data_IF_025068331992
#
_entry.id   IF_025068331992
#
_cell.length_a   1.000
_cell.length_b   1.000
_cell.length_c   1.000
_cell.angle_alpha   90.00
_cell.angle_beta   90.00
_cell.angle_gamma   90.00
#
_symmetry.space_group_name_H-M   'P 1'
#
loop_
_entity.id
_entity.type
_entity.pdbx_description
1 polymer ?
#
# COMPACT_ATOMS: atom_id res chain seq x y z
N UNK A 1 3.81 -18.97 13.86
CA UNK A 1 3.78 -17.86 13.61
C UNK A 1 4.02 -17.32 14.95
N UNK A 2 5.06 -16.54 15.44
CA UNK A 2 4.98 -16.09 17.00
C UNK A 2 4.61 -14.56 17.15
N UNK A 3 4.56 -13.56 18.26
CA UNK A 3 4.30 -12.25 18.52
C UNK A 3 5.25 -11.89 17.89
N UNK A 4 6.79 -12.07 17.89
CA UNK A 4 7.46 -11.17 16.64
C UNK A 4 7.52 -10.94 15.54
N UNK A 5 7.36 -12.14 14.73
CA UNK A 5 6.98 -12.16 13.31
C UNK A 5 6.01 -11.95 12.97
N UNK A 6 4.28 -11.99 13.99
CA UNK A 6 3.11 -11.32 13.82
C UNK A 6 3.42 -9.53 13.79
N UNK A 7 4.45 -9.04 14.93
CA UNK A 7 4.50 -7.77 14.65
C UNK A 7 5.22 -7.13 13.17
N UNK A 8 6.40 -8.27 12.78
CA UNK A 8 6.80 -7.84 11.73
C UNK A 8 6.36 -7.87 10.31
N UNK A 9 5.11 -8.51 10.22
CA UNK A 9 4.12 -9.13 9.56
C UNK A 9 3.21 -7.87 8.86
N UNK A 10 3.11 -7.17 10.29
CA UNK A 10 2.11 -6.30 10.33
C UNK A 10 2.20 -5.03 10.38
N UNK A 11 3.76 -4.91 10.41
CA UNK A 11 4.49 -3.30 10.20
C UNK A 11 4.81 -3.66 8.26
N UNK A 12 4.97 -4.67 7.94
CA UNK A 12 5.23 -5.08 6.60
C UNK A 12 4.04 -4.52 5.78
N UNK A 13 2.78 -5.11 6.11
CA UNK A 13 1.49 -4.56 5.89
C UNK A 13 0.96 -3.42 5.97
N UNK A 14 1.57 -2.52 7.02
CA UNK A 14 1.26 -1.51 6.88
C UNK A 14 0.00 -1.50 7.88
N UNK A 15 0.22 -2.32 8.49
CA UNK A 15 -1.76 -2.42 9.07
C UNK A 15 -1.41 -2.75 10.90
N UNK A 16 -2.64 -1.85 11.60
CA UNK A 16 -2.38 -2.09 12.73
C UNK A 16 -3.01 -3.25 13.32
N UNK A 17 -2.86 -3.79 14.77
CA UNK A 17 -3.47 -4.94 15.37
C UNK A 17 -5.27 -4.95 15.19
N UNK A 18 -5.70 -3.61 15.29
CA UNK A 18 -7.04 -3.35 15.50
C UNK A 18 -7.88 -3.48 13.89
N UNK A 19 -7.41 -3.20 12.66
CA UNK A 19 -7.08 -3.47 11.11
C UNK A 19 -7.25 -4.87 11.07
N UNK A 20 -6.22 -5.70 11.49
CA UNK A 20 -6.10 -6.94 11.49
C UNK A 20 -7.32 -7.71 12.26
N UNK A 21 -7.64 -7.16 13.78
CA UNK A 21 -8.70 -7.93 14.16
C UNK A 21 -10.54 -7.63 13.25
N UNK A 22 -10.12 -6.40 12.83
CA UNK A 22 -11.74 -6.25 11.91
C UNK A 22 -11.30 -7.60 10.48
N UNK A 23 -10.13 -7.43 9.42
CA UNK A 23 -9.99 -8.38 8.65
C UNK A 23 -10.04 -10.03 8.64
N UNK A 24 -9.79 -10.23 9.98
CA UNK A 24 -9.78 -11.73 10.31
C UNK A 24 -11.34 -12.18 11.44
N UNK A 25 -12.52 -10.75 11.31
CA UNK A 25 -13.56 -11.08 11.83
C UNK A 25 -12.87 -11.38 13.51
N UNK A 26 -12.21 -11.54 13.89
CA UNK A 26 -11.87 -11.64 15.21
C UNK A 26 -11.79 -10.94 16.64
N UNK A 27 -11.86 -10.89 17.73
CA UNK A 27 -12.00 -9.97 19.07
C UNK A 27 -10.53 -9.20 18.75
N UNK A 28 -10.62 -7.70 19.11
CA UNK A 28 -9.48 -7.10 19.72
C UNK A 28 -8.58 -7.65 20.39
N UNK A 29 -9.61 -7.68 21.74
CA UNK A 29 -8.62 -8.49 22.63
C UNK A 29 -7.63 -9.61 22.33
N UNK A 30 -7.99 -10.55 20.90
CA UNK A 30 -8.10 -12.00 21.42
C UNK A 30 -6.27 -11.18 20.30
N UNK A 31 -6.73 -10.61 18.84
CA UNK A 31 -5.74 -9.50 18.32
C UNK A 31 -4.56 -9.54 18.85
N UNK A 32 -4.51 -8.46 20.29
CA UNK A 32 -3.94 -8.45 21.13
C UNK A 32 -2.99 -9.23 21.87
N UNK A 33 -3.69 -10.16 22.78
CA UNK A 33 -3.03 -11.18 23.34
C UNK A 33 -2.16 -11.86 22.35
N UNK A 34 -2.37 -12.33 20.63
CA UNK A 34 -1.54 -12.64 20.16
C UNK A 34 -0.03 -11.60 19.89
N UNK A 35 -0.59 -10.34 19.95
CA UNK A 35 0.36 -9.86 19.52
C UNK A 35 1.71 -9.45 21.14
N UNK A 36 0.56 -9.42 22.07
CA UNK A 36 1.63 -9.45 23.12
C UNK A 36 2.63 -10.75 23.61
N UNK A 37 1.78 -11.79 22.70
CA UNK A 37 2.52 -13.05 23.01
C UNK A 37 1.79 -13.95 24.30
N UNK A 38 0.89 -13.34 24.29
CA UNK A 38 0.16 -14.09 26.03
C UNK A 38 -1.36 -15.36 25.15
N UNK A 39 -1.10 -15.61 24.46
CA UNK A 39 -1.79 -16.53 23.14
C UNK A 39 -0.85 -16.98 21.83
N UNK A 40 -1.43 -17.97 21.94
CA UNK A 40 -1.12 -18.81 20.43
C UNK A 40 -1.94 -18.25 19.19
N UNK A 41 -1.19 -18.13 18.18
CA UNK A 41 -2.02 -17.75 17.22
C UNK A 41 -2.86 -18.93 16.75
N UNK A 42 -3.84 -19.10 16.33
CA UNK A 42 -4.82 -19.71 15.56
C UNK A 42 -3.96 -20.17 13.63
N UNK A 43 -4.02 -21.53 13.50
CA UNK A 43 -3.23 -22.05 12.03
C UNK A 43 -3.96 -21.33 10.98
N UNK A 44 -5.18 -21.21 11.38
CA UNK A 44 -5.89 -19.78 10.26
C UNK A 44 -5.45 -19.12 9.84
N UNK A 45 -5.30 -18.13 11.21
CA UNK A 45 -5.46 -16.51 11.37
C UNK A 45 -3.61 -16.49 10.46
N UNK A 46 -2.70 -17.28 11.18
CA UNK A 46 -1.32 -17.44 10.82
C UNK A 46 -1.28 -17.61 9.18
N UNK A 47 -2.19 -18.69 8.46
CA UNK A 47 -1.79 -18.81 6.94
C UNK A 47 -2.30 -17.76 5.96
N UNK A 48 -3.38 -16.82 6.69
CA UNK A 48 -4.05 -15.97 6.14
C UNK A 48 -3.00 -15.27 5.77
N UNK A 49 -2.52 -14.17 7.38
CA UNK A 49 -1.33 -13.05 7.67
C UNK A 49 -0.58 -13.59 6.09
N UNK A 50 0.01 -15.08 6.55
CA UNK A 50 1.39 -15.63 5.53
C UNK A 50 0.54 -15.08 4.21
N UNK A 51 0.11 -15.57 3.53
CA UNK A 51 -0.99 -15.16 2.22
C UNK A 51 -0.89 -13.55 2.06
N UNK A 52 -1.55 -12.93 2.91
CA UNK A 52 -1.49 -11.32 2.70
C UNK A 52 -0.19 -10.89 2.31
N UNK A 53 1.12 -11.28 3.35
CA UNK A 53 2.32 -10.84 3.53
C UNK A 53 2.85 -11.43 1.96
N UNK A 54 2.65 -12.43 1.29
CA UNK A 54 2.86 -12.90 0.24
C UNK A 54 2.19 -12.22 -1.14
N UNK A 55 1.05 -12.25 -1.33
CA UNK A 55 0.55 -11.08 -2.03
C UNK A 55 0.64 -9.67 -2.01
N UNK A 56 1.05 -9.36 -1.30
CA UNK A 56 1.89 -7.73 -0.69
C UNK A 56 3.31 -7.48 -1.17
N UNK A 57 4.25 -8.70 -1.02
CA UNK A 57 5.31 -8.49 -1.84
C UNK A 57 5.63 -8.84 -2.90
N UNK A 58 4.29 -9.38 -4.10
CA UNK A 58 4.60 -9.63 -4.85
C UNK A 58 3.45 -8.41 -5.74
N UNK A 59 3.36 -7.53 -5.09
CA UNK A 59 2.48 -6.46 -5.69
C UNK A 59 1.33 -6.35 -5.71
N UNK A 60 0.70 -7.59 -5.61
CA UNK A 60 -0.74 -8.06 -5.63
C UNK A 60 -1.79 -7.28 -5.16
N UNK A 61 -3.01 -6.89 -4.94
CA UNK A 61 -4.09 -6.42 -4.12
C UNK A 61 -4.58 -7.45 -3.53
N UNK A 62 -4.30 -7.71 -2.03
CA UNK A 62 -4.53 -8.67 -0.52
C UNK A 62 -5.52 -8.51 -0.10
N UNK A 63 -6.17 -7.06 0.50
CA UNK A 63 -6.91 -6.35 1.32
C UNK A 63 -8.40 -6.81 0.61
N UNK A 64 -9.36 -7.39 1.61
CA UNK A 64 -10.89 -7.78 1.31
C UNK A 64 -11.68 -6.38 1.24
N UNK A 65 -11.13 -5.72 1.80
CA UNK A 65 -11.86 -4.58 2.03
C UNK A 65 -11.39 -3.17 1.27
N UNK A 66 -10.64 -3.48 0.40
CA UNK A 66 -9.63 -2.78 -0.32
C UNK A 66 -10.72 -3.29 -1.80
N UNK A 67 -10.92 -1.55 -2.49
CA UNK A 67 -11.48 -1.39 -3.99
C UNK A 67 -10.04 -1.90 -4.46
N UNK A 68 -9.81 -3.15 -5.69
CA UNK A 68 -8.85 -2.57 -6.31
C UNK A 68 -8.71 -1.65 -7.48
N UNK A 69 -7.60 -0.74 -7.52
CA UNK A 69 -7.38 0.25 -8.20
C UNK A 69 -7.63 0.43 -9.79
N UNK A 70 -6.90 -1.00 -10.34
CA UNK A 70 -6.89 -1.40 -11.20
C UNK A 70 -8.18 -2.31 -12.11
N UNK A 71 -8.17 -2.14 -12.66
CA UNK A 71 -9.47 -2.95 -13.19
C UNK A 71 -9.77 -4.59 -13.49
N UNK A 72 -9.82 -5.04 -12.76
CA UNK A 72 -9.33 -6.84 -11.93
C UNK A 72 -10.13 -7.73 -12.41
N UNK A 73 -10.25 -7.67 -13.63
CA UNK A 73 -11.01 -8.90 -14.70
C UNK A 73 -9.83 -10.27 -14.10
N UNK A 74 -10.79 -11.25 -13.39
CA UNK A 74 -9.75 -12.45 -12.38
C UNK A 74 -8.83 -13.50 -13.28
N UNK A 75 -9.48 -13.10 -14.78
CA UNK A 75 -8.35 -13.47 -15.91
C UNK A 75 -6.52 -12.79 -15.85
N UNK A 76 -6.93 -11.96 -15.60
CA UNK A 76 -5.44 -11.38 -15.74
C UNK A 76 -4.46 -11.24 -14.22
N UNK A 77 -4.66 -11.86 -12.89
CA UNK A 77 -3.85 -12.12 -12.68
C UNK A 77 -1.83 -12.29 -12.54
N UNK A 78 -2.30 -13.43 -14.02
CA UNK A 78 -0.94 -13.35 -14.71
C UNK A 78 -0.46 -12.68 -15.47
N UNK A 79 -1.41 -12.21 -16.50
CA UNK A 79 -0.71 -10.83 -17.36
C UNK A 79 -0.52 -9.47 -16.51
N UNK A 80 -0.61 -9.39 -15.26
CA UNK A 80 -0.45 -7.99 -14.47
C UNK A 80 0.92 -8.10 -14.36
N UNK A 81 2.12 -8.89 -13.99
CA UNK A 81 3.31 -8.76 -14.09
C UNK A 81 3.87 -8.16 -15.51
N UNK A 82 3.40 -8.20 -16.72
CA UNK A 82 3.42 -7.57 -17.98
C UNK A 82 2.56 -6.57 -17.83
N UNK A 83 1.61 -6.19 -17.36
CA UNK A 83 0.70 -4.97 -17.64
C UNK A 83 1.57 -3.94 -16.75
N UNK A 84 2.35 -3.90 -16.03
CA UNK A 84 3.07 -3.11 -15.18
C UNK A 84 3.95 -1.69 -15.88
N UNK A 85 4.51 -2.60 -17.20
CA UNK A 85 5.07 -1.53 -17.81
C UNK A 85 4.12 -0.51 -18.91
N UNK A 86 2.91 -1.29 -19.17
CA UNK A 86 2.30 -0.25 -20.01
C UNK A 86 1.19 0.51 -19.22
N UNK A 87 1.19 0.08 -17.87
CA UNK A 87 0.25 1.31 -16.57
C UNK A 87 1.26 2.78 -16.28
N UNK A 88 2.85 2.59 -16.82
CA UNK A 88 3.78 3.66 -16.13
C UNK A 88 3.63 4.62 -16.75
N UNK A 89 2.74 4.29 -18.77
CA UNK A 89 2.30 5.36 -19.22
C UNK A 89 1.28 6.38 -19.11
N UNK A 90 0.09 5.45 -18.74
CA UNK A 90 -0.93 5.89 -18.02
C UNK A 90 -1.01 7.38 -17.20
N UNK A 91 -0.32 6.16 -15.67
CA UNK A 91 0.37 7.08 -14.62
C UNK A 91 1.34 8.03 -14.73
N UNK A 92 2.22 8.55 -15.90
CA UNK A 92 2.66 9.30 -16.43
C UNK A 92 1.79 10.69 -16.06
N UNK A 93 0.62 9.83 -17.42
CA UNK A 93 -0.21 11.23 -17.82
C UNK A 93 -0.96 12.05 -17.11
N UNK A 94 -1.40 11.26 -15.97
CA UNK A 94 -2.17 11.24 -14.48
C UNK A 94 -1.60 12.35 -14.26
N UNK A 95 0.00 11.83 -13.57
CA UNK A 95 0.77 12.88 -12.54
C UNK A 95 0.88 14.29 -13.55
N UNK A 96 0.92 13.91 -14.71
CA UNK A 96 1.09 15.98 -15.75
C UNK A 96 -0.37 16.44 -15.29
N UNK A 97 -1.24 15.36 -15.60
CA UNK A 97 -2.74 15.98 -15.21
C UNK A 97 -3.11 16.97 -13.94
N UNK A 98 -2.21 15.99 -12.77
CA UNK A 98 -2.39 16.58 -11.54
C UNK A 98 -1.49 17.97 -11.36
N UNK A 99 -0.27 18.08 -11.85
CA UNK A 99 0.72 18.91 -12.08
C UNK A 99 0.12 19.95 -12.55
N UNK A 100 -0.71 19.82 -13.87
CA UNK A 100 -1.15 21.22 -14.76
C UNK A 100 -1.82 21.80 -14.13
N UNK A 101 -3.12 21.20 -13.03
CA UNK A 101 -4.30 21.34 -12.20
C UNK A 101 -3.19 22.69 -11.31
N UNK A 102 -1.96 22.55 -10.64
CA UNK A 102 -1.24 23.46 -9.88
C UNK A 102 -0.44 22.70 -8.88
N UNK A 103 -1.19 20.63 -8.89
CA UNK A 103 -0.48 20.29 -7.94
C UNK A 103 -1.27 19.23 -7.41
N UNK A 104 -1.26 18.75 -6.51
CA UNK A 104 -2.08 17.94 -5.16
C UNK A 104 -2.49 18.83 -4.10
N UNK A 105 -4.39 18.70 -4.50
CA UNK A 105 -4.78 20.09 -3.65
C UNK A 105 -5.24 18.92 -2.27
N UNK A 106 -4.82 18.17 -1.86
CA UNK A 106 -5.09 17.14 -0.70
C UNK A 106 -3.43 16.74 0.00
N UNK A 107 -3.35 16.74 1.38
CA UNK A 107 -1.79 16.68 1.73
C UNK A 107 -2.17 15.13 2.25
N UNK A 108 -1.85 14.46 0.76
CA UNK A 108 -1.55 12.95 1.07
C UNK A 108 -0.72 12.50 2.06
N UNK A 109 -0.52 11.83 3.80
CA UNK A 109 0.79 11.54 4.02
C UNK A 109 1.13 9.93 3.35
N UNK A 110 2.33 9.91 3.05
CA UNK A 110 2.74 8.73 2.62
C UNK A 110 3.98 8.08 3.07
N UNK A 111 3.51 6.75 3.47
CA UNK A 111 4.52 5.89 4.38
C UNK A 111 5.05 4.69 3.45
N UNK A 112 6.45 5.29 2.97
CA UNK A 112 7.43 4.08 2.21
C UNK A 112 7.42 2.86 2.69
N UNK A 113 7.51 2.75 3.91
CA UNK A 113 7.97 1.32 5.09
C UNK A 113 6.92 0.44 4.13
N UNK A 114 5.46 0.96 5.00
CA UNK A 114 4.44 0.68 4.86
C UNK A 114 3.37 0.33 3.64
N UNK A 115 3.99 1.02 2.18
CA UNK A 115 3.88 1.24 0.78
C UNK A 115 2.71 1.79 0.99
N UNK A 116 1.99 2.74 1.74
CA UNK A 116 0.90 2.92 1.99
C UNK A 116 0.62 4.95 2.12
N UNK A 117 -0.45 5.45 1.46
CA UNK A 117 -0.58 6.80 1.62
C UNK A 117 -1.85 6.83 2.04
N UNK A 118 -1.90 7.89 3.05
CA UNK A 118 -3.23 8.13 3.71
C UNK A 118 -3.96 9.74 4.03
N UNK A 119 -5.20 9.73 3.85
CA UNK A 119 -5.60 11.14 4.10
C UNK A 119 -6.84 10.86 4.75
N UNK A 120 -6.62 11.69 6.02
CA UNK A 120 -8.12 10.89 7.45
C UNK A 120 -8.77 10.01 7.00
N UNK A 121 -10.27 9.51 6.54
CA UNK A 121 -10.48 8.15 6.84
C UNK A 121 -10.30 7.21 5.19
N UNK A 122 -8.93 7.57 3.90
CA UNK A 122 -9.34 6.94 3.42
C UNK A 122 -7.78 6.78 3.07
N UNK A 123 -7.27 5.62 2.19
CA UNK A 123 -5.74 5.02 1.82
C UNK A 123 -5.88 4.63 0.86
N UNK A 124 -4.90 4.46 0.22
CA UNK A 124 -4.27 3.86 -0.78
C UNK A 124 -2.86 2.96 -0.52
N UNK A 125 -2.77 1.57 -1.24
CA UNK A 125 -1.63 1.26 -0.96
C UNK A 125 -1.05 1.20 -2.37
N UNK A 126 0.39 0.89 -2.48
CA UNK A 126 1.22 1.15 -4.07
C UNK A 126 2.21 -0.06 -3.76
N UNK A 127 3.15 -0.19 -5.14
CA UNK A 127 4.32 -1.48 -4.98
C UNK A 127 5.30 -0.47 -6.11
N UNK A 128 6.31 -0.07 -4.48
CA UNK A 128 7.45 0.67 -5.33
C UNK A 128 7.94 -0.46 -6.66
N UNK A 129 8.06 0.15 -7.55
CA UNK A 129 9.06 -0.22 -8.74
C UNK A 129 10.26 -0.10 -8.60
N UNK A 130 11.16 -1.26 -8.99
CA UNK A 130 12.62 -1.10 -9.38
C UNK A 130 13.51 -0.40 -10.02
N UNK A 131 12.54 0.38 -11.10
CA UNK A 131 12.76 1.53 -11.92
C UNK A 131 12.81 3.34 -11.19
N UNK A 132 11.77 2.74 -9.94
CA UNK A 132 11.86 4.30 -9.14
C UNK A 132 10.32 4.61 -9.16
N UNK A 133 9.98 3.85 -10.01
CA UNK A 133 8.30 4.21 -10.30
C UNK A 133 7.36 3.38 -9.01
N UNK A 134 6.25 3.45 -9.15
CA UNK A 134 5.30 2.33 -8.24
C UNK A 134 3.93 2.21 -9.36
N UNK A 135 2.84 1.11 -8.97
CA UNK A 135 2.08 0.90 -9.32
C UNK A 135 0.96 1.25 -8.11
N UNK A 136 -0.17 1.89 -8.22
CA UNK A 136 -1.43 1.40 -7.46
C UNK A 136 -1.69 0.45 -7.07
N UNK A 137 -2.46 -0.11 -6.41
CA UNK A 137 -2.57 -1.21 -6.04
C UNK A 137 -4.38 -1.37 -5.57
N UNK A 138 -4.93 -0.62 -4.38
CA UNK A 138 -6.10 -0.30 -3.53
C UNK A 138 -6.36 0.87 -3.18
N UNK A 139 -7.70 0.93 -2.95
CA UNK A 139 -8.16 2.17 -2.35
C UNK A 139 -9.11 1.76 -1.80
N UNK A 140 -8.93 2.12 -0.32
CA UNK A 140 -10.18 2.26 0.68
C UNK A 140 -11.22 2.94 1.34
N UNK A 141 -11.45 3.55 2.13
CA UNK A 141 -11.91 4.41 3.05
C UNK A 141 -13.39 3.74 4.10
N UNK A 142 -12.75 4.71 5.29
CA UNK A 142 -13.77 4.30 6.32
C UNK A 142 -15.44 4.70 6.66
N UNK A 143 -15.52 5.71 6.19
CA UNK A 143 -16.48 6.57 6.47
C UNK A 143 -17.98 6.27 5.93
N UNK A 144 -17.27 5.71 4.68
CA UNK A 144 -18.71 5.43 3.86
C UNK A 144 -18.18 4.34 2.67
N UNK A 145 -19.00 3.29 1.61
CA UNK A 145 -18.52 2.58 0.59
C UNK A 145 -17.99 3.51 -0.01
N UNK A 146 -17.23 2.67 -0.85
CA UNK A 146 -16.21 3.02 -2.12
C UNK A 146 -16.68 3.54 -3.14
N UNK A 147 -16.62 4.44 -3.62
CA UNK A 147 -17.19 5.38 -5.29
C UNK A 147 -15.90 5.69 -5.74
N UNK A 148 -15.24 4.98 -6.86
CA UNK A 148 -14.24 5.42 -7.93
C UNK A 148 -14.10 6.12 -8.34
N UNK A 149 -15.40 6.42 -9.15
CA UNK A 149 -16.34 8.01 -9.97
C UNK A 149 -15.64 9.31 -9.12
N UNK A 150 -16.25 8.62 -8.16
CA UNK A 150 -16.40 10.29 -7.08
C UNK A 150 -15.24 10.63 -6.39
N UNK A 151 -14.30 9.46 -6.40
CA UNK A 151 -13.13 10.09 -5.32
C UNK A 151 -11.72 10.25 -6.09
N UNK A 152 -12.35 10.04 -7.33
CA UNK A 152 -10.87 9.96 -8.62
C UNK A 152 -10.22 11.11 -8.19
N UNK A 153 -10.57 12.30 -8.20
CA UNK A 153 -9.25 13.21 -8.11
C UNK A 153 -8.51 13.29 -6.85
N UNK A 154 -9.37 12.55 -5.60
CA UNK A 154 -8.54 12.36 -4.23
C UNK A 154 -7.61 11.31 -4.66
N UNK A 155 -7.97 10.10 -5.61
CA UNK A 155 -7.14 9.13 -5.44
C UNK A 155 -5.56 9.30 -6.47
N UNK A 156 -6.14 10.75 -7.52
CA UNK A 156 -5.06 11.19 -8.59
C UNK A 156 -3.90 11.90 -7.57
N UNK A 157 -4.47 12.93 -6.81
CA UNK A 157 -3.97 13.55 -5.63
C UNK A 157 -2.50 12.26 -4.73
N UNK A 158 -3.66 11.33 -4.26
CA UNK A 158 -2.40 10.68 -3.90
C UNK A 158 -1.13 9.45 -4.51
N UNK A 159 -1.66 9.48 -5.70
CA UNK A 159 -0.22 9.33 -7.07
C UNK A 159 0.23 10.31 -7.13
N UNK A 160 0.50 11.40 -6.81
CA UNK A 160 1.07 12.21 -6.90
C UNK A 160 1.82 13.04 -5.69
N UNK A 161 0.96 12.41 -4.63
CA UNK A 161 1.89 12.69 -3.41
C UNK A 161 3.06 11.37 -3.45
N UNK A 162 2.31 10.30 -4.04
CA UNK A 162 3.20 8.92 -3.66
C UNK A 162 4.37 9.35 -4.36
N UNK A 163 4.41 9.54 -5.89
CA UNK A 163 5.53 9.87 -6.77
C UNK A 163 6.67 10.61 -6.39
N UNK A 164 6.33 12.15 -5.42
CA UNK A 164 6.70 12.87 -5.15
C UNK A 164 7.89 12.34 -3.95
N UNK A 165 7.27 11.60 -3.20
CA UNK A 165 7.88 10.77 -1.60
C UNK A 165 9.05 9.90 -2.15
N UNK A 166 8.76 8.86 -3.35
CA UNK A 166 9.57 8.20 -3.65
C UNK A 166 10.57 8.61 -4.39
N UNK A 167 10.01 9.84 -5.05
CA UNK A 167 11.54 10.80 -5.97
C UNK A 167 11.77 11.53 -4.54
N UNK A 168 12.01 11.70 -3.49
CA UNK A 168 12.42 12.70 -2.56
C UNK A 168 13.35 11.20 -1.85
N UNK A 169 13.26 10.31 -1.58
CA UNK A 169 13.50 8.95 -0.99
C UNK A 169 15.09 8.73 -2.01
N UNK A 170 14.75 8.91 -3.13
CA UNK A 170 15.36 8.50 -4.40
C UNK A 170 16.55 9.44 -4.11
N UNK A 171 16.29 10.62 -4.20
CA UNK A 171 17.53 11.49 -4.24
C UNK A 171 17.87 12.02 -3.03
N UNK A 172 17.29 11.35 -1.85
CA UNK A 172 18.00 11.06 -0.10
C UNK A 172 19.00 9.92 -0.79
N UNK A 173 18.83 8.62 -0.92
CA UNK A 173 19.58 7.66 -1.07
C UNK A 173 20.79 7.83 -1.89
N UNK A 174 20.27 8.28 -3.16
CA UNK A 174 21.93 9.23 -4.34
C UNK A 174 22.84 9.70 -2.92
N UNK A 175 22.29 11.30 -2.74
CA UNK A 175 22.85 11.64 -1.32
C UNK A 175 23.85 11.12 -0.56
N UNK A 176 23.66 10.22 -0.10
CA UNK A 176 23.92 9.54 0.95
C UNK A 176 24.99 8.33 0.59
N UNK A 177 24.79 7.86 -0.64
CA UNK A 177 25.80 7.18 -1.82
C UNK A 177 27.44 7.73 -2.23
N UNK A 178 27.31 8.73 -2.95
CA UNK A 178 28.17 10.10 -3.20
C UNK A 178 28.91 9.93 -2.12
N UNK A 179 28.58 10.86 -0.64
CA UNK A 179 28.71 10.95 0.43
C UNK A 179 29.76 9.39 1.10
N UNK A 180 29.67 8.51 0.43
CA UNK A 180 30.12 7.19 0.43
C UNK A 180 31.45 6.96 0.04
N UNK A 181 31.85 7.48 -1.09
CA UNK A 181 32.33 7.65 -1.54
C UNK A 181 33.92 8.57 -1.98
N UNK A 182 33.11 9.79 -0.93
CA UNK A 182 34.60 10.92 -0.87
C UNK A 182 35.20 10.75 0.68
N UNK A 183 35.33 9.16 0.61
CA UNK A 183 36.50 8.87 1.63
C UNK A 183 38.05 8.43 0.79
#
# INVERSE_FOLDING_TARGET
MNAGKLKESLGFLGMSVAEMSQLLGVSLRSAQRWAYGESDIPSAAQRAIEAWCFLHHLGLPWRPDGYPLLNLEPKLINDQLRLHKDNTKQLTDLLKKVQARGGPAAPWSVNLSARKATLENMWVSFYPLPDGGFAPQSYGRKDRPVDIMRDQLLIEDAFACIAGELTKARTKAIEADWKLVDI
#
